data_IF_813222318032
#
_entry.id   IF_813222318032
#
_cell.length_a   1.000
_cell.length_b   1.000
_cell.length_c   1.000
_cell.angle_alpha   90.00
_cell.angle_beta   90.00
_cell.angle_gamma   90.00
#
_symmetry.space_group_name_H-M   'P 1'
#
loop_
_entity.id
_entity.type
_entity.pdbx_description
1 polymer ?
#
# COMPACT_ATOMS: atom_id res chain seq x y z
N UNK A 1 -5.95 20.78 -49.32
CA UNK A 1 -5.06 20.32 -48.24
C UNK A 1 -6.11 20.00 -47.16
N UNK A 2 -7.41 20.97 -46.66
CA UNK A 2 -7.54 20.68 -44.92
C UNK A 2 -8.93 18.96 -45.56
N UNK A 3 -9.41 19.03 -46.70
CA UNK A 3 -10.38 17.42 -47.04
C UNK A 3 -8.90 16.49 -46.55
N UNK A 4 -7.52 16.53 -47.68
CA UNK A 4 -6.63 15.15 -47.42
C UNK A 4 -6.68 15.22 -46.20
N UNK A 5 -6.38 15.81 -45.14
CA UNK A 5 -6.29 16.19 -43.53
C UNK A 5 -7.43 15.25 -42.61
N UNK A 6 -8.64 15.85 -43.54
CA UNK A 6 -10.08 15.18 -42.81
C UNK A 6 -10.27 13.77 -43.27
N UNK A 7 -9.59 13.09 -44.49
CA UNK A 7 -9.89 11.87 -45.01
C UNK A 7 -8.34 11.14 -44.37
N UNK A 8 -7.38 11.86 -43.85
CA UNK A 8 -6.07 11.39 -43.62
C UNK A 8 -6.62 10.83 -41.95
N UNK A 9 -7.41 11.68 -41.32
CA UNK A 9 -7.59 11.60 -39.80
C UNK A 9 -8.62 10.65 -39.86
N UNK A 10 -9.61 10.30 -40.58
CA UNK A 10 -10.84 9.16 -40.67
C UNK A 10 -10.13 8.02 -40.92
N UNK A 11 -9.31 7.88 -41.82
CA UNK A 11 -8.40 6.77 -42.08
C UNK A 11 -7.61 6.46 -40.77
N UNK A 12 -6.91 7.27 -40.35
CA UNK A 12 -6.28 6.81 -39.05
C UNK A 12 -7.64 6.49 -37.95
N UNK A 13 -8.70 6.64 -37.61
CA UNK A 13 -9.85 6.20 -37.00
C UNK A 13 -9.95 5.51 -36.86
N UNK A 14 -10.06 5.15 -38.19
CA UNK A 14 -10.90 3.35 -38.73
C UNK A 14 -9.57 2.21 -38.98
N UNK A 15 -8.08 2.78 -38.74
CA UNK A 15 -7.18 1.84 -38.30
C UNK A 15 -6.91 1.78 -36.70
N UNK A 16 -7.50 2.99 -35.91
CA UNK A 16 -7.35 2.76 -34.87
C UNK A 16 -8.38 1.39 -34.09
N UNK A 17 -9.77 2.02 -34.62
CA UNK A 17 -10.83 1.16 -34.43
C UNK A 17 -10.96 -0.63 -34.62
N UNK A 18 -9.92 -0.73 -35.61
CA UNK A 18 -10.04 -2.10 -36.28
C UNK A 18 -8.71 -2.51 -35.66
N UNK A 19 -7.43 -2.03 -35.26
CA UNK A 19 -6.30 -2.93 -34.25
C UNK A 19 -6.48 -2.90 -32.73
N UNK A 20 -7.94 -2.15 -32.18
CA UNK A 20 -8.26 -2.81 -31.36
C UNK A 20 -9.54 -3.69 -31.23
N UNK A 21 -10.15 -4.25 -32.89
CA UNK A 21 -11.17 -5.65 -32.42
C UNK A 21 -10.16 -6.52 -32.71
N UNK A 22 -8.62 -6.74 -33.12
CA UNK A 22 -7.90 -7.52 -33.23
C UNK A 22 -7.38 -7.96 -31.58
N UNK A 23 -7.50 -7.34 -30.68
CA UNK A 23 -6.87 -8.55 -29.75
C UNK A 23 -8.44 -9.49 -29.35
N UNK A 24 -7.65 -10.51 -29.58
CA UNK A 24 -8.16 -11.50 -29.20
C UNK A 24 -9.04 -11.82 -27.83
N UNK A 25 -9.84 -12.26 -27.55
CA UNK A 25 -10.82 -11.99 -26.55
C UNK A 25 -10.54 -12.73 -25.40
N UNK A 26 -9.83 -14.28 -25.71
CA UNK A 26 -8.67 -15.24 -24.78
C UNK A 26 -8.22 -14.72 -24.12
N UNK A 27 -7.10 -13.32 -24.24
CA UNK A 27 -6.02 -13.12 -23.97
C UNK A 27 -5.67 -11.55 -22.89
N UNK A 28 -6.67 -11.21 -22.38
CA UNK A 28 -6.48 -9.72 -21.73
C UNK A 28 -7.76 -10.01 -20.50
N UNK A 29 -7.64 -9.82 -19.02
CA UNK A 29 -8.60 -9.39 -17.72
C UNK A 29 -9.82 -9.78 -17.94
N UNK A 30 -10.77 -10.94 -18.43
CA UNK A 30 -12.14 -11.48 -17.57
C UNK A 30 -11.73 -12.22 -16.49
N UNK A 31 -10.91 -12.48 -16.02
CA UNK A 31 -10.27 -13.33 -15.07
C UNK A 31 -10.30 -12.65 -13.37
N UNK A 32 -10.48 -11.31 -13.60
CA UNK A 32 -10.73 -9.97 -12.52
C UNK A 32 -12.09 -10.05 -12.24
N UNK A 33 -12.59 -10.23 -12.63
CA UNK A 33 -14.40 -9.43 -12.79
C UNK A 33 -14.95 -10.67 -11.59
N UNK A 34 -14.64 -11.06 -10.25
CA UNK A 34 -15.91 -11.65 -9.77
C UNK A 34 -16.52 -10.87 -9.19
N UNK A 35 -17.98 -12.19 -9.21
CA UNK A 35 -19.13 -11.73 -9.20
C UNK A 35 -19.66 -11.51 -7.55
N UNK A 36 -20.00 -10.52 -7.12
CA UNK A 36 -20.42 -10.48 -5.62
C UNK A 36 -21.49 -11.00 -5.58
N UNK A 37 -22.57 -11.26 -5.99
CA UNK A 37 -23.61 -11.91 -6.21
C UNK A 37 -24.06 -12.78 -4.89
N UNK A 38 -22.70 -13.49 -4.03
CA UNK A 38 -22.47 -14.41 -3.04
C UNK A 38 -22.41 -13.78 -1.68
N UNK A 39 -23.38 -13.71 -0.97
CA UNK A 39 -23.75 -13.80 0.23
C UNK A 39 -22.23 -14.35 1.01
N UNK A 40 -21.25 -14.17 1.63
CA UNK A 40 -20.19 -14.81 2.26
C UNK A 40 -19.20 -14.30 2.89
N UNK A 41 -19.68 -14.73 4.10
CA UNK A 41 -18.66 -13.90 5.46
C UNK A 41 -18.49 -13.20 5.84
N UNK A 42 -19.70 -12.74 6.44
CA UNK A 42 -19.62 -11.01 7.33
C UNK A 42 -19.62 -11.46 8.50
N UNK A 43 -18.47 -11.95 9.55
CA UNK A 43 -18.55 -12.51 10.61
C UNK A 43 -17.01 -11.82 11.19
N UNK A 44 -15.86 -11.72 10.33
CA UNK A 44 -14.68 -11.14 10.68
C UNK A 44 -14.34 -9.59 10.71
N UNK A 45 -15.49 -9.02 10.17
CA UNK A 45 -15.52 -7.56 9.61
C UNK A 45 -16.35 -6.71 10.53
N UNK A 46 -16.65 -7.15 11.82
CA UNK A 46 -17.63 -6.67 12.50
C UNK A 46 -16.58 -5.70 13.61
N UNK A 47 -15.56 -6.12 13.73
CA UNK A 47 -15.19 -5.58 15.35
C UNK A 47 -13.94 -4.34 14.44
N UNK A 48 -14.54 -4.10 13.71
CA UNK A 48 -13.65 -2.53 12.95
C UNK A 48 -13.91 -1.42 14.42
N UNK A 49 -12.73 -0.92 15.04
CA UNK A 49 -12.22 -0.18 15.76
C UNK A 49 -12.28 1.48 14.99
N UNK A 50 -13.65 1.93 14.87
CA UNK A 50 -13.83 3.74 13.92
C UNK A 50 -13.00 4.79 14.82
N UNK A 51 -12.62 4.14 15.98
CA UNK A 51 -11.77 4.89 17.00
C UNK A 51 -10.09 5.30 15.39
N UNK A 52 -9.44 4.30 14.81
CA UNK A 52 -9.03 4.75 13.98
C UNK A 52 -9.66 5.36 12.97
N UNK A 53 -10.95 5.73 12.52
CA UNK A 53 -11.02 6.59 11.79
C UNK A 53 -11.54 7.94 12.16
N UNK A 54 -11.30 7.99 13.41
CA UNK A 54 -12.33 9.43 13.71
C UNK A 54 -10.68 10.90 13.77
N UNK A 55 -11.41 11.57 12.33
CA UNK A 55 -10.70 13.08 12.53
C UNK A 55 -11.38 13.22 13.90
N UNK A 56 -10.27 14.01 14.65
CA UNK A 56 -10.07 14.82 15.47
C UNK A 56 -10.64 16.22 15.02
N UNK A 57 -11.60 16.28 14.70
CA UNK A 57 -12.00 17.68 14.19
C UNK A 57 -12.27 18.18 15.61
N UNK A 58 -11.82 19.30 15.88
CA UNK A 58 -11.97 20.90 16.61
C UNK A 58 -11.23 20.27 18.00
N UNK A 59 -9.59 21.19 17.90
CA UNK A 59 -9.29 22.20 18.93
C UNK A 59 -8.96 22.18 20.55
N UNK A 60 -9.26 21.04 20.69
CA UNK A 60 -8.78 20.83 22.14
C UNK A 60 -7.09 19.72 22.40
N UNK A 61 -6.25 21.33 22.37
CA UNK A 61 -5.31 21.47 23.45
C UNK A 61 -5.06 20.34 24.32
N UNK A 62 -3.60 19.33 23.83
CA UNK A 62 -3.17 19.15 24.56
C UNK A 62 -3.50 18.46 26.01
N UNK A 63 -4.03 17.11 26.28
CA UNK A 63 -3.84 16.21 27.12
C UNK A 63 -4.61 14.65 26.99
N UNK A 64 -5.52 14.06 26.23
CA UNK A 64 -5.83 12.98 26.08
C UNK A 64 -5.35 12.24 25.18
N UNK A 65 -4.14 11.50 24.91
CA UNK A 65 -3.86 10.97 23.74
C UNK A 65 -4.06 9.36 23.90
N UNK A 66 -5.14 8.77 22.98
CA UNK A 66 -5.24 7.50 22.87
C UNK A 66 -4.05 7.06 21.88
N UNK A 67 -3.68 6.02 22.06
CA UNK A 67 -2.22 5.77 21.72
C UNK A 67 -3.17 5.28 20.27
N UNK A 68 -1.98 5.31 19.07
CA UNK A 68 -2.37 4.83 17.65
C UNK A 68 -1.89 6.18 16.85
N UNK A 69 -2.46 6.82 16.47
CA UNK A 69 -2.07 8.26 15.62
C UNK A 69 -1.57 9.36 16.16
N UNK A 70 -0.48 9.76 15.70
CA UNK A 70 0.41 11.34 16.01
C UNK A 70 -0.13 12.11 14.86
N UNK A 71 -1.25 13.48 14.98
CA UNK A 71 -0.88 14.32 14.04
C UNK A 71 0.18 15.64 14.27
N UNK A 72 1.12 16.43 13.44
CA UNK A 72 2.52 16.61 13.38
C UNK A 72 1.68 17.61 12.28
N UNK A 73 1.49 18.90 12.57
CA UNK A 73 1.24 20.59 11.85
C UNK A 73 3.27 20.46 10.86
N UNK A 74 3.17 20.67 10.16
CA UNK A 74 4.10 21.17 9.33
C UNK A 74 4.89 22.44 8.78
N UNK A 75 4.70 23.77 9.06
CA UNK A 75 5.32 24.94 8.83
C UNK A 75 6.36 25.00 8.01
N UNK A 76 5.31 25.61 6.55
CA UNK A 76 6.31 26.23 5.59
C UNK A 76 7.67 26.53 5.81
N UNK A 77 8.80 26.00 5.44
CA UNK A 77 10.37 26.78 5.67
C UNK A 77 10.09 27.42 4.60
N UNK A 78 9.56 28.63 3.86
CA UNK A 78 9.50 29.40 3.02
C UNK A 78 10.34 31.07 3.44
N UNK A 79 10.53 31.69 2.61
CA UNK A 79 11.26 33.29 3.18
C UNK A 79 9.57 33.98 3.09
N UNK A 80 9.58 34.88 4.13
CA UNK A 80 8.10 35.44 4.79
C UNK A 80 7.29 36.51 3.70
N UNK A 81 6.39 36.57 3.61
CA UNK A 81 5.21 37.43 2.73
C UNK A 81 6.51 38.63 3.07
N UNK A 82 6.58 39.45 2.30
CA UNK A 82 7.05 40.91 2.13
C UNK A 82 6.17 41.91 2.09
N UNK A 83 5.55 42.42 3.00
CA UNK A 83 4.24 43.65 3.60
C UNK A 83 5.33 44.81 2.88
N UNK A 84 4.72 45.50 2.97
CA UNK A 84 4.79 46.88 2.17
C UNK A 84 5.42 47.72 3.25
N UNK A 85 6.29 48.34 3.06
CA UNK A 85 6.87 49.16 4.25
C UNK A 85 6.29 51.11 3.94
N UNK A 86 5.72 51.07 5.74
CA UNK A 86 5.17 52.38 5.41
C UNK A 86 6.33 53.78 5.28
N UNK A 87 5.80 54.37 4.63
CA UNK A 87 6.21 55.44 4.11
C UNK A 87 6.41 56.20 5.45
N UNK A 88 7.66 56.97 6.11
CA UNK A 88 7.84 57.51 7.43
C UNK A 88 7.17 59.24 7.27
N UNK A 89 7.09 59.58 5.70
CA UNK A 89 6.06 60.84 5.73
C UNK A 89 4.56 60.50 5.43
N UNK A 90 3.37 60.88 6.34
CA UNK A 90 2.39 60.48 5.96
C UNK A 90 2.09 61.61 4.82
N UNK A 91 1.59 61.18 3.60
CA UNK A 91 1.05 61.84 2.69
C UNK A 91 -0.42 61.19 2.88
N UNK A 92 -1.75 62.20 2.83
CA UNK A 92 -2.83 61.32 2.91
C UNK A 92 -3.61 60.93 1.99
N UNK A 93 -3.54 60.74 0.42
CA UNK A 93 -3.67 60.15 -0.77
C UNK A 93 -3.01 58.75 -0.83
N UNK A 94 -1.91 58.30 0.14
CA UNK A 94 -0.92 57.26 -0.13
C UNK A 94 -1.57 56.05 0.95
N UNK A 95 -2.71 56.21 1.79
CA UNK A 95 -2.70 55.31 2.80
C UNK A 95 -4.24 54.04 1.85
N UNK A 96 -4.89 54.73 0.77
CA UNK A 96 -5.87 53.73 0.36
C UNK A 96 -4.72 52.53 -0.59
N UNK A 97 -3.37 52.99 -1.40
CA UNK A 97 -2.71 51.58 -2.28
C UNK A 97 -1.88 51.41 -0.66
N UNK A 98 -1.46 51.54 0.08
CA UNK A 98 -0.55 51.04 0.98
C UNK A 98 -1.73 49.81 1.89
N UNK A 99 -2.78 50.39 2.20
CA UNK A 99 -3.39 49.01 2.65
C UNK A 99 -3.78 47.81 1.54
N UNK A 100 -4.21 48.47 -0.01
CA UNK A 100 -4.76 47.47 -0.82
C UNK A 100 -3.19 46.80 -1.17
N UNK A 101 -2.09 47.20 -1.15
CA UNK A 101 -0.86 46.22 -1.08
C UNK A 101 -0.95 45.58 0.17
N UNK A 102 -0.75 45.90 1.38
CA UNK A 102 -0.88 45.01 2.37
C UNK A 102 -1.85 44.21 2.56
N UNK A 103 -3.20 44.42 1.89
CA UNK A 103 -4.16 43.14 2.18
C UNK A 103 -3.89 42.31 1.05
N UNK A 104 -3.27 42.40 -0.65
CA UNK A 104 -2.60 41.75 -0.84
C UNK A 104 -1.66 40.66 -0.67
N UNK A 105 -0.81 41.45 -0.06
CA UNK A 105 0.51 40.53 0.99
C UNK A 105 -0.14 39.76 2.00
N UNK A 106 -1.08 40.19 2.47
CA UNK A 106 -1.97 39.13 3.60
C UNK A 106 -2.60 38.14 2.88
N UNK A 107 -3.47 38.23 1.76
CA UNK A 107 -4.21 37.23 1.02
C UNK A 107 -3.24 36.10 0.38
N UNK A 108 -2.15 36.85 0.30
CA UNK A 108 -1.18 35.55 -0.56
C UNK A 108 -0.12 34.87 0.13
N UNK A 109 -0.11 35.28 1.35
CA UNK A 109 0.78 34.59 2.02
C UNK A 109 1.02 32.86 2.52
N UNK A 110 1.65 32.39 1.75
CA UNK A 110 2.12 31.02 1.50
C UNK A 110 2.27 30.56 3.07
N UNK A 111 2.69 31.42 4.38
CA UNK A 111 2.77 30.74 5.67
C UNK A 111 1.67 31.13 6.30
N UNK A 112 0.91 31.17 5.65
CA UNK A 112 -0.81 31.43 6.53
C UNK A 112 -1.36 30.18 7.16
N UNK A 113 -1.70 29.53 8.16
CA UNK A 113 -2.82 28.12 8.26
C UNK A 113 -4.28 27.66 7.43
N UNK A 114 -4.44 26.77 6.72
CA UNK A 114 -3.79 25.69 7.44
C UNK A 114 -2.80 24.97 6.63
N UNK A 115 -1.59 24.86 8.30
CA UNK A 115 -0.46 23.89 7.68
C UNK A 115 -0.55 22.43 7.20
N UNK A 116 -0.09 22.09 5.85
CA UNK A 116 0.31 20.29 5.84
C UNK A 116 0.41 19.59 7.35
N UNK A 117 -0.25 18.34 7.34
CA UNK A 117 0.28 17.70 8.98
C UNK A 117 0.67 16.03 8.42
N UNK A 118 1.38 15.88 8.95
CA UNK A 118 1.72 14.61 8.68
C UNK A 118 0.86 13.39 9.98
N UNK A 119 0.60 12.16 9.31
CA UNK A 119 0.13 10.94 10.51
C UNK A 119 1.48 10.10 10.70
N UNK A 120 1.74 9.96 11.91
CA UNK A 120 2.56 8.93 11.99
C UNK A 120 1.99 8.09 12.80
N UNK A 121 2.16 6.98 11.85
CA UNK A 121 1.25 5.31 12.51
C UNK A 121 2.35 4.47 13.04
N UNK A 122 2.03 4.06 14.29
CA UNK A 122 3.41 3.15 14.74
C UNK A 122 2.42 1.73 15.09
N UNK A 123 1.46 1.03 14.73
CA UNK A 123 0.62 -0.10 15.08
C UNK A 123 1.15 -1.31 14.34
N UNK A 124 2.18 -1.57 15.32
CA UNK A 124 2.79 -3.56 15.09
C UNK A 124 2.23 -4.35 14.77
N UNK A 125 0.67 -4.29 15.14
CA UNK A 125 -0.22 -5.28 15.00
C UNK A 125 -0.06 -6.07 16.48
N UNK A 126 -0.75 -6.94 17.02
CA UNK A 126 -1.86 -7.32 18.13
C UNK A 126 -0.65 -8.84 18.53
N UNK A 127 0.63 -9.04 17.63
CA UNK A 127 1.39 -10.08 18.05
C UNK A 127 0.34 -11.80 17.95
N UNK A 128 -0.36 -11.80 17.09
CA UNK A 128 -1.30 -12.65 16.78
C UNK A 128 -0.21 -14.20 16.54
N UNK A 129 -0.32 -15.20 17.00
CA UNK A 129 0.41 -16.84 17.01
C UNK A 129 -0.24 -16.88 15.37
N UNK A 130 0.84 -16.81 14.54
CA UNK A 130 1.19 -17.57 13.22
C UNK A 130 0.79 -19.01 13.86
N UNK A 131 -0.59 -19.60 12.91
CA UNK A 131 -1.58 -20.85 13.09
C UNK A 131 -0.28 -21.88 12.96
N UNK A 132 -1.11 -23.40 12.98
CA UNK A 132 0.13 -24.72 12.30
C UNK A 132 0.58 -24.33 11.36
N UNK A 133 2.34 -24.50 11.10
CA UNK A 133 2.65 -24.79 10.14
C UNK A 133 2.99 -26.37 9.69
N UNK A 134 2.87 -26.55 8.35
CA UNK A 134 3.11 -28.32 8.33
C UNK A 134 4.64 -28.36 8.65
N UNK A 135 4.55 -29.72 8.94
CA UNK A 135 5.70 -30.27 9.37
C UNK A 135 6.53 -30.80 8.26
N UNK A 136 7.94 -30.38 8.04
CA UNK A 136 9.00 -30.55 6.88
C UNK A 136 9.12 -32.06 6.92
N UNK A 137 8.75 -32.91 7.66
CA UNK A 137 8.88 -34.58 7.66
C UNK A 137 7.98 -34.82 6.31
N UNK A 138 8.85 -34.58 5.62
CA UNK A 138 7.98 -35.33 3.57
C UNK A 138 8.67 -36.57 4.04
N UNK A 139 8.06 -37.71 3.36
CA UNK A 139 7.75 -38.97 3.02
C UNK A 139 8.29 -39.43 4.14
N UNK A 140 7.04 -40.46 3.93
CA UNK A 140 7.53 -42.52 4.90
C UNK A 140 8.67 -42.79 3.86
N UNK A 141 9.25 -43.20 4.79
CA UNK A 141 10.83 -43.37 4.47
C UNK A 141 10.21 -45.13 4.12
N UNK A 142 10.93 -44.48 3.03
CA UNK A 142 10.76 -45.91 1.58
C UNK A 142 11.54 -46.28 1.83
N UNK A 143 11.36 -47.49 1.20
CA UNK A 143 12.08 -48.76 1.30
C UNK A 143 13.11 -49.48 2.74
N UNK A 144 12.24 -50.27 3.28
CA UNK A 144 12.69 -50.88 4.14
C UNK A 144 14.17 -52.14 3.86
N UNK A 145 14.75 -51.68 2.83
CA UNK A 145 15.94 -52.78 2.26
C UNK A 145 17.37 -52.54 2.48
N UNK A 146 17.29 -53.73 4.13
CA UNK A 146 18.99 -53.06 5.10
C UNK A 146 19.94 -54.34 3.98
N UNK A 147 19.78 -54.78 2.99
CA UNK A 147 20.96 -55.44 2.76
C UNK A 147 22.35 -54.94 2.86
N UNK A 148 22.78 -53.36 2.67
CA UNK A 148 23.49 -52.71 3.24
C UNK A 148 24.33 -53.62 4.30
N UNK A 149 23.62 -54.27 5.09
CA UNK A 149 23.49 -54.93 6.58
C UNK A 149 24.74 -55.62 6.80
N UNK A 150 24.80 -56.43 5.37
CA UNK A 150 26.01 -57.68 4.76
C UNK A 150 27.09 -57.17 5.03
N UNK A 151 27.60 -55.75 4.54
CA UNK A 151 28.85 -55.80 4.15
C UNK A 151 29.62 -54.70 4.87
N UNK A 152 28.79 -54.75 6.13
CA UNK A 152 29.05 -54.09 7.84
C UNK A 152 30.16 -54.58 8.37
N UNK A 153 30.28 -55.89 8.32
CA UNK A 153 31.50 -56.68 8.91
C UNK A 153 30.25 -57.21 10.04
N UNK A 154 31.53 -58.11 10.84
CA UNK A 154 30.40 -58.71 11.76
C UNK A 154 29.99 -59.22 13.29
N UNK A 155 30.30 -57.56 13.71
CA UNK A 155 29.69 -57.01 14.79
C UNK A 155 28.19 -56.37 14.01
N UNK A 156 27.58 -56.42 12.74
CA UNK A 156 26.81 -55.83 12.39
C UNK A 156 25.47 -57.13 11.83
N UNK A 157 26.64 -58.15 11.92
CA UNK A 157 25.91 -60.44 11.63
C UNK A 157 24.80 -60.38 11.40
N UNK A 158 24.42 -59.97 13.22
CA UNK A 158 22.97 -60.35 13.89
C UNK A 158 21.96 -59.23 13.33
N UNK A 159 22.40 -58.14 12.81
CA UNK A 159 21.34 -57.35 12.19
C UNK A 159 21.35 -57.41 10.91
N UNK A 160 22.43 -57.81 9.87
CA UNK A 160 22.05 -58.35 8.91
C UNK A 160 20.95 -60.03 8.90
N UNK A 161 21.02 -60.25 9.53
CA UNK A 161 20.25 -62.00 9.69
C UNK A 161 19.08 -61.51 10.30
N UNK A 162 18.68 -60.63 10.82
CA UNK A 162 17.60 -60.32 11.45
C UNK A 162 16.61 -59.32 9.89
N UNK A 163 17.38 -58.73 9.23
CA UNK A 163 16.54 -57.52 8.33
C UNK A 163 17.17 -58.13 6.58
N UNK A 164 17.90 -58.16 6.25
CA UNK A 164 18.67 -58.58 5.46
C UNK A 164 17.88 -59.89 4.16
N UNK A 165 16.72 -60.63 4.42
CA UNK A 165 16.25 -61.05 3.58
C UNK A 165 16.73 -62.44 3.50
N UNK A 166 16.03 -63.60 4.35
CA UNK A 166 16.01 -64.92 4.18
C UNK A 166 15.88 -65.36 3.13
N UNK A 167 16.91 -66.12 2.92
CA UNK A 167 17.28 -66.77 1.75
C UNK A 167 16.94 -68.15 2.11
N UNK A 168 15.78 -68.49 2.35
CA UNK A 168 16.25 -70.35 2.94
C UNK A 168 15.53 -70.94 1.82
N UNK A 169 16.86 -71.50 1.14
CA UNK A 169 16.30 -72.92 0.06
C UNK A 169 17.16 -73.72 1.25
#
# INVERSE_FOLDING_TARGET
>A
MVLLFVVWVKRREKERQTKQLLIDPEDDVRDNILKYDEEGGGEEDQDYDLSQLQQPDSLEHIISKPPGVRRVDERPIIPESQFPIRPVVPHPGDIGDFIHEGLRAADNDPTAPPYDSLLVFDYEGSGSTAGSVSSLNSSSTGDQDYDYLNDWGPRFKKLADMYGGGADE
#
